data_IF_345050125310
#
_entry.id   IF_345050125310
#
_cell.length_a   1.000
_cell.length_b   1.000
_cell.length_c   1.000
_cell.angle_alpha   90.00
_cell.angle_beta   90.00
_cell.angle_gamma   90.00
#
_symmetry.space_group_name_H-M   'P 1'
#
loop_
_entity.id
_entity.type
_entity.pdbx_description
1 polymer ?
#
# COMPACT_ATOMS: atom_id res chain seq x y z
N UNK A 1 -13.28 -22.16 32.07
CA UNK A 1 -12.81 -22.50 30.68
C UNK A 1 -11.47 -22.61 30.62
N UNK A 2 -11.23 -23.69 30.04
CA UNK A 2 -9.43 -24.29 29.77
C UNK A 2 -8.87 -23.30 29.29
N UNK A 3 -7.81 -23.13 29.75
CA UNK A 3 -6.92 -21.82 28.94
C UNK A 3 -5.79 -22.84 28.26
N UNK A 4 -6.14 -22.65 26.87
CA UNK A 4 -5.23 -23.53 25.59
C UNK A 4 -3.87 -23.29 25.62
N UNK A 5 -3.53 -21.83 26.38
CA UNK A 5 -2.15 -21.07 25.49
C UNK A 5 -1.25 -20.46 27.36
N UNK A 6 -1.34 -21.16 27.60
CA UNK A 6 -0.79 -20.76 29.32
C UNK A 6 0.99 -21.37 28.96
N UNK A 7 1.05 -19.49 29.42
CA UNK A 7 3.07 -20.36 29.23
C UNK A 7 3.46 -20.42 30.43
N UNK A 8 4.46 -21.14 30.56
CA UNK A 8 4.61 -21.88 32.03
C UNK A 8 5.90 -20.85 32.38
N UNK A 9 6.16 -19.83 33.45
CA UNK A 9 7.24 -19.56 33.91
C UNK A 9 8.50 -20.14 34.78
N UNK A 10 9.18 -20.22 35.26
CA UNK A 10 9.78 -20.91 35.96
C UNK A 10 10.41 -20.50 37.29
N UNK A 11 10.22 -20.79 38.26
CA UNK A 11 9.79 -20.31 39.87
C UNK A 11 11.63 -20.01 39.67
N UNK A 12 11.48 -18.56 40.14
CA UNK A 12 12.60 -17.63 40.55
C UNK A 12 13.00 -16.50 39.21
N UNK A 13 12.09 -16.61 38.29
CA UNK A 13 12.21 -15.33 37.24
C UNK A 13 11.76 -14.53 37.47
N UNK A 14 12.56 -13.20 37.72
CA UNK A 14 11.93 -11.81 38.05
C UNK A 14 12.13 -11.11 36.78
N UNK A 15 11.34 -10.38 36.06
CA UNK A 15 11.20 -10.05 34.65
C UNK A 15 9.94 -9.10 34.12
N UNK A 16 10.24 -8.48 32.89
CA UNK A 16 9.34 -8.04 31.95
C UNK A 16 9.03 -9.21 31.24
N UNK A 17 8.43 -9.97 30.74
CA UNK A 17 7.63 -10.52 30.03
C UNK A 17 6.76 -10.11 28.48
N UNK A 18 7.49 -9.85 27.33
CA UNK A 18 6.73 -9.41 26.17
C UNK A 18 5.57 -11.00 25.95
N UNK A 19 4.87 -11.15 25.95
CA UNK A 19 3.75 -11.82 25.50
C UNK A 19 3.80 -11.61 24.29
N UNK A 20 4.15 -11.95 23.58
CA UNK A 20 3.94 -12.35 21.60
C UNK A 20 2.22 -12.43 21.17
N UNK A 21 1.57 -11.92 21.43
CA UNK A 21 -0.12 -12.36 21.29
C UNK A 21 0.13 -12.65 19.72
N UNK A 22 0.25 -12.53 18.83
CA UNK A 22 0.52 -12.68 17.28
C UNK A 22 0.58 -14.11 17.66
N UNK A 23 1.29 -15.09 17.88
CA UNK A 23 1.68 -16.49 17.68
C UNK A 23 0.45 -17.47 18.47
N UNK A 24 -0.30 -16.45 19.34
CA UNK A 24 -1.03 -17.68 20.22
C UNK A 24 -2.93 -17.29 19.06
N UNK A 25 -2.91 -17.03 17.99
CA UNK A 25 -4.29 -17.52 17.52
C UNK A 25 -5.28 -17.10 18.15
N UNK A 26 -5.03 -14.91 18.42
CA UNK A 26 -6.22 -14.44 19.30
C UNK A 26 -6.59 -13.62 17.49
N UNK A 27 -8.44 -13.72 17.87
CA UNK A 27 -8.84 -13.42 16.55
C UNK A 27 -8.88 -11.48 16.41
N UNK A 28 -8.46 -10.89 15.38
CA UNK A 28 -8.57 -9.60 15.80
C UNK A 28 -10.00 -9.05 15.88
N UNK A 29 -9.84 -7.62 16.45
CA UNK A 29 -11.13 -7.21 16.79
C UNK A 29 -11.96 -8.00 17.91
N UNK A 30 -11.59 -8.51 18.94
CA UNK A 30 -11.94 -8.89 19.94
C UNK A 30 -11.27 -8.58 21.19
N UNK A 31 -12.11 -8.87 22.22
CA UNK A 31 -11.53 -8.46 23.87
C UNK A 31 -10.55 -9.40 24.34
N UNK A 32 -9.95 -9.57 24.90
CA UNK A 32 -8.93 -10.52 25.83
C UNK A 32 -8.61 -10.42 27.02
N UNK A 33 -8.98 -11.13 28.17
CA UNK A 33 -7.83 -11.21 29.46
C UNK A 33 -6.71 -11.28 29.63
N UNK A 34 -5.52 -10.66 30.26
CA UNK A 34 -4.63 -11.63 30.46
C UNK A 34 -4.75 -11.61 32.14
N UNK A 35 -4.74 -13.20 32.36
CA UNK A 35 -4.34 -13.43 33.62
C UNK A 35 -3.43 -13.98 34.32
N UNK A 36 -2.79 -13.86 35.23
CA UNK A 36 -1.36 -14.35 35.62
C UNK A 36 -2.14 -14.84 36.83
N UNK A 37 -1.67 -16.35 37.12
CA UNK A 37 -1.79 -17.32 38.19
C UNK A 37 -0.41 -17.66 38.81
N UNK A 38 0.06 -17.50 39.82
CA UNK A 38 0.83 -17.43 40.83
C UNK A 38 0.59 -19.12 41.15
N UNK A 39 1.30 -19.87 41.40
CA UNK A 39 1.08 -21.23 42.31
C UNK A 39 2.13 -21.43 42.98
N UNK A 40 2.08 -21.33 44.23
CA UNK A 40 2.76 -21.30 44.77
C UNK A 40 3.44 -23.13 45.79
N UNK A 41 2.43 -23.57 45.35
CA UNK A 41 2.56 -25.21 46.05
C UNK A 41 2.85 -25.99 45.42
N UNK A 42 3.67 -27.13 45.73
CA UNK A 42 4.40 -28.47 45.66
C UNK A 42 3.92 -29.38 46.00
N UNK A 43 2.07 -29.48 46.26
CA UNK A 43 1.77 -30.39 46.14
C UNK A 43 0.51 -30.76 45.30
N UNK A 44 0.01 -31.79 44.88
CA UNK A 44 -1.03 -31.98 43.79
C UNK A 44 -2.62 -31.77 45.01
N UNK A 45 -3.01 -30.50 43.92
CA UNK A 45 -4.84 -30.52 44.71
C UNK A 45 -4.68 -29.01 45.42
N UNK A 46 -3.54 -28.47 45.15
CA UNK A 46 -3.98 -27.08 46.34
C UNK A 46 -4.69 -26.21 45.34
N UNK A 47 -5.20 -24.87 45.67
CA UNK A 47 -5.93 -23.69 44.86
C UNK A 47 -4.80 -23.30 44.88
N UNK A 48 -4.72 -22.25 43.58
CA UNK A 48 -4.06 -20.83 43.27
C UNK A 48 -4.01 -19.96 44.10
N UNK A 49 -3.55 -19.73 45.23
CA UNK A 49 -3.35 -18.64 46.26
C UNK A 49 -3.63 -17.23 46.31
N UNK A 50 -2.96 -16.79 44.17
CA UNK A 50 -3.35 -15.32 43.96
C UNK A 50 -3.33 -15.47 42.24
N UNK A 51 -3.97 -14.39 41.61
CA UNK A 51 -3.79 -14.48 40.67
C UNK A 51 -4.10 -12.73 40.17
N UNK A 52 -3.94 -12.06 39.69
CA UNK A 52 -3.93 -10.28 39.06
C UNK A 52 -4.66 -10.56 38.06
N UNK A 53 -5.88 -10.06 37.47
CA UNK A 53 -6.54 -9.92 36.70
C UNK A 53 -6.08 -8.55 36.01
N UNK A 54 -5.61 -8.26 34.63
CA UNK A 54 -4.94 -6.97 34.29
C UNK A 54 -6.32 -6.49 33.86
N UNK A 55 -6.26 -5.76 33.23
CA UNK A 55 -7.56 -4.96 32.08
C UNK A 55 -7.73 -5.63 30.94
N UNK A 56 -8.69 -5.48 30.71
CA UNK A 56 -8.80 -6.03 29.12
C UNK A 56 -8.42 -5.18 27.91
N UNK A 57 -7.69 -6.03 26.90
CA UNK A 57 -7.52 -5.75 26.05
C UNK A 57 -8.29 -6.16 24.57
N UNK A 58 -7.87 -5.18 23.88
CA UNK A 58 -8.82 -5.02 22.69
C UNK A 58 -7.72 -5.36 21.21
N UNK A 59 -8.10 -6.25 20.48
CA UNK A 59 -6.87 -6.22 19.17
C UNK A 59 -7.66 -5.54 17.94
N UNK A 60 -6.79 -4.30 17.78
CA UNK A 60 -7.09 -2.88 16.60
C UNK A 60 -7.73 -4.14 15.51
N UNK A 61 -8.57 -3.46 14.68
CA UNK A 61 -8.98 -3.90 13.61
C UNK A 61 -7.71 -3.80 12.54
N UNK A 62 -7.25 -4.94 11.65
CA UNK A 62 -6.33 -4.90 10.60
C UNK A 62 -6.76 -3.69 9.66
N UNK A 63 -5.48 -2.70 9.27
CA UNK A 63 -5.61 -2.19 7.89
C UNK A 63 -5.22 -2.34 6.53
N UNK A 64 -5.81 -1.92 5.63
CA UNK A 64 -4.64 -2.20 4.43
C UNK A 64 -4.84 -0.19 3.92
N UNK A 65 -3.56 0.14 4.42
CA UNK A 65 -3.42 1.07 3.94
C UNK A 65 -2.15 2.02 2.54
N UNK A 66 -2.12 3.16 2.09
CA UNK A 66 -1.51 3.31 0.98
C UNK A 66 -1.15 4.76 0.72
N UNK A 67 0.49 4.48 1.17
CA UNK A 67 0.99 6.51 0.87
C UNK A 67 1.75 6.79 -0.44
N UNK A 68 2.27 7.75 -0.61
CA UNK A 68 3.29 7.82 -0.84
C UNK A 68 4.93 8.09 0.52
N UNK A 69 5.79 7.74 0.20
CA UNK A 69 6.91 7.99 1.48
C UNK A 69 7.86 7.88 0.62
N UNK A 70 9.47 8.63 1.36
CA UNK A 70 10.63 8.98 1.30
C UNK A 70 11.32 7.64 1.35
N UNK A 71 12.42 7.47 1.08
CA UNK A 71 13.55 6.15 2.01
C UNK A 71 13.85 6.02 3.06
N UNK A 72 13.46 7.01 4.12
CA UNK A 72 13.60 6.80 5.56
C UNK A 72 12.35 6.83 5.73
N UNK A 73 11.18 6.31 4.94
CA UNK A 73 9.65 6.02 5.95
C UNK A 73 8.91 7.67 5.97
N UNK A 74 9.54 8.46 5.93
CA UNK A 74 8.63 9.96 6.33
C UNK A 74 7.54 9.86 5.08
N UNK A 75 6.33 10.24 5.45
CA UNK A 75 5.21 10.11 4.37
C UNK A 75 5.23 11.49 3.73
N UNK A 76 4.91 11.54 2.11
CA UNK A 76 5.15 12.67 1.49
C UNK A 76 3.96 13.37 1.33
N UNK A 77 4.07 14.25 1.51
CA UNK A 77 2.39 15.46 1.31
C UNK A 77 2.61 16.08 -0.09
N UNK A 78 3.72 16.15 -0.57
CA UNK A 78 3.95 17.05 -2.39
C UNK A 78 3.64 15.65 -3.20
N UNK A 79 2.10 14.92 -3.60
CA UNK A 79 2.54 14.07 -4.01
C UNK A 79 2.31 13.56 -5.81
N UNK A 80 2.23 15.04 -5.80
CA UNK A 80 2.21 15.64 -7.21
C UNK A 80 3.38 14.72 -8.38
N UNK A 81 3.04 14.22 -9.57
CA UNK A 81 4.09 14.31 -10.80
C UNK A 81 4.10 14.58 -11.32
N UNK A 82 5.30 15.65 -11.76
CA UNK A 82 5.64 16.69 -13.23
C UNK A 82 6.60 16.22 -14.19
N UNK A 83 5.88 16.76 -15.13
CA UNK A 83 6.23 16.18 -16.38
C UNK A 83 7.52 17.23 -16.83
N UNK A 84 8.14 17.10 -17.70
CA UNK A 84 9.38 17.99 -18.26
C UNK A 84 9.19 19.09 -18.75
N UNK A 85 8.99 20.35 -19.21
CA UNK A 85 8.66 21.35 -19.99
C UNK A 85 8.78 20.84 -21.63
N UNK A 86 7.82 20.86 -22.60
CA UNK A 86 7.72 20.27 -24.03
C UNK A 86 7.09 21.70 -25.05
N UNK A 87 8.33 22.18 -26.24
CA UNK A 87 7.95 22.94 -26.75
C UNK A 87 6.73 22.81 -27.34
N UNK A 88 5.92 23.94 -27.87
CA UNK A 88 4.70 23.59 -29.10
C UNK A 88 5.27 22.95 -29.90
N UNK A 89 4.34 22.07 -30.73
CA UNK A 89 4.63 21.64 -31.90
C UNK A 89 3.68 21.30 -32.95
N UNK A 90 3.76 21.46 -34.14
CA UNK A 90 2.77 20.83 -35.20
C UNK A 90 2.96 19.46 -35.09
N UNK A 91 3.45 18.71 -34.63
CA UNK A 91 3.37 17.33 -34.48
C UNK A 91 2.73 16.79 -32.48
N UNK A 92 2.74 15.64 -32.63
CA UNK A 92 2.32 15.10 -31.20
C UNK A 92 3.80 14.79 -30.46
N UNK A 93 3.81 15.29 -29.19
CA UNK A 93 5.16 15.52 -28.43
C UNK A 93 4.64 14.66 -27.29
N UNK A 94 5.82 13.43 -26.93
CA UNK A 94 6.17 12.65 -25.66
C UNK A 94 6.91 13.30 -24.71
N UNK A 95 6.48 13.31 -23.40
CA UNK A 95 7.31 13.24 -22.29
C UNK A 95 6.67 12.76 -21.17
N UNK A 96 8.08 12.45 -20.33
CA UNK A 96 7.91 11.32 -19.22
C UNK A 96 8.11 11.90 -17.69
N UNK A 97 7.69 11.62 -16.71
CA UNK A 97 8.31 12.25 -15.56
C UNK A 97 8.08 10.26 -14.43
N UNK A 98 8.37 10.20 -13.60
CA UNK A 98 8.73 9.44 -12.44
C UNK A 98 7.70 9.59 -11.65
N UNK A 99 6.44 8.47 -11.30
CA UNK A 99 5.32 8.37 -10.41
C UNK A 99 5.90 8.08 -9.10
N UNK A 100 6.76 7.16 -9.13
CA UNK A 100 8.05 6.86 -7.87
C UNK A 100 8.93 6.61 -8.31
N UNK A 101 10.26 6.67 -7.38
CA UNK A 101 11.70 6.38 -7.41
C UNK A 101 12.11 5.76 -6.40
N UNK A 102 13.12 5.25 -6.76
CA UNK A 102 13.93 4.49 -5.41
C UNK A 102 14.65 5.16 -4.40
N UNK A 103 14.63 6.80 -4.46
CA UNK A 103 15.20 7.41 -3.41
C UNK A 103 14.32 8.41 -2.50
N UNK A 104 13.29 8.96 -3.31
CA UNK A 104 12.75 10.03 -2.53
C UNK A 104 11.04 10.26 -2.78
N UNK A 105 10.57 9.36 -3.62
CA UNK A 105 9.33 9.10 -3.73
C UNK A 105 9.08 7.43 -3.91
N UNK A 106 8.46 7.20 -3.05
CA UNK A 106 8.17 4.99 -3.27
C UNK A 106 6.47 4.90 -2.67
N UNK A 107 5.69 4.28 -3.43
CA UNK A 107 4.43 4.18 -3.55
C UNK A 107 4.24 2.38 -2.66
N UNK A 108 4.01 3.16 -1.15
CA UNK A 108 3.64 2.30 -0.17
C UNK A 108 2.65 1.65 0.23
N UNK A 109 2.36 0.14 0.16
CA UNK A 109 0.76 -0.38 0.64
C UNK A 109 1.26 -1.11 1.74
N UNK A 110 0.69 -1.19 3.02
CA UNK A 110 0.97 -1.87 4.29
C UNK A 110 -0.41 -2.61 4.73
N UNK A 111 -0.34 -3.61 4.66
CA UNK A 111 -1.55 -5.03 4.83
C UNK A 111 -1.55 -5.06 6.20
N UNK A 112 -2.45 -5.00 7.60
CA UNK A 112 -2.49 -5.59 8.81
C UNK A 112 -3.97 -6.51 8.45
N UNK A 113 -4.64 -6.75 7.50
CA UNK A 113 -6.05 -7.22 7.76
C UNK A 113 -5.42 -8.53 7.69
N UNK A 114 -6.65 -9.52 7.85
CA UNK A 114 -6.71 -10.74 7.89
C UNK A 114 -6.63 -11.30 6.62
N UNK A 115 -7.29 -10.61 5.09
CA UNK A 115 -7.54 -11.03 4.22
C UNK A 115 -6.07 -10.61 3.31
N UNK A 116 -5.58 -11.19 2.46
CA UNK A 116 -3.81 -10.66 1.93
C UNK A 116 -4.36 -10.18 0.40
N UNK A 117 -4.97 -10.49 -0.03
CA UNK A 117 -5.31 -10.15 -1.47
C UNK A 117 -5.64 -8.70 -1.53
N UNK A 118 -5.21 -7.58 -2.06
CA UNK A 118 -4.92 -6.42 -2.57
C UNK A 118 -4.66 -6.10 -3.93
N UNK A 119 -5.52 -4.97 -4.52
CA UNK A 119 -4.61 -4.35 -5.70
C UNK A 119 -4.35 -2.96 -5.31
N UNK A 120 -3.97 -2.38 -6.27
CA UNK A 120 -3.56 -0.69 -6.22
C UNK A 120 -3.61 -0.12 -7.52
N UNK A 121 -4.69 0.78 -7.46
CA UNK A 121 -4.84 1.24 -8.88
C UNK A 121 -4.69 2.71 -9.19
N UNK A 122 -4.18 3.52 -10.09
CA UNK A 122 -3.94 4.40 -10.38
C UNK A 122 -5.07 5.15 -11.51
N UNK A 123 -6.09 5.79 -11.04
CA UNK A 123 -6.98 6.61 -11.85
C UNK A 123 -7.18 7.59 -11.96
N UNK A 124 -8.02 8.49 -12.68
CA UNK A 124 -8.30 9.56 -13.11
C UNK A 124 -9.38 10.29 -12.42
N UNK A 125 -9.34 11.17 -10.85
CA UNK A 125 -10.16 11.26 -10.40
C UNK A 125 -12.09 11.51 -10.88
N UNK A 126 -11.50 12.64 -11.66
CA UNK A 126 -12.96 12.66 -12.53
C UNK A 126 -13.60 11.26 -13.24
N UNK A 127 -12.75 10.56 -13.30
CA UNK A 127 -13.76 9.21 -14.33
C UNK A 127 -12.86 9.30 -15.75
N UNK A 128 -13.07 8.08 -16.76
CA UNK A 128 -12.84 8.13 -17.67
C UNK A 128 -13.07 9.04 -18.99
N UNK A 129 -13.63 10.50 -18.48
CA UNK A 129 -14.01 11.72 -18.90
C UNK A 129 -13.24 12.76 -18.01
N UNK A 130 -12.33 12.75 -17.85
CA UNK A 130 -11.19 13.08 -17.16
C UNK A 130 -10.35 14.28 -18.62
N UNK A 131 -9.63 15.03 -18.22
CA UNK A 131 -8.85 15.65 -19.48
C UNK A 131 -7.70 16.53 -18.67
N UNK A 132 -6.47 16.59 -19.36
CA UNK A 132 -5.69 17.17 -18.95
C UNK A 132 -6.56 19.01 -19.03
N UNK A 133 -5.86 19.78 -18.04
CA UNK A 133 -6.72 20.86 -18.04
C UNK A 133 -5.33 21.99 -18.11
N UNK A 134 -5.94 23.06 -18.81
CA UNK A 134 -4.92 24.20 -18.57
C UNK A 134 -5.12 25.02 -17.44
N UNK A 135 -4.26 25.39 -16.64
CA UNK A 135 -4.58 26.60 -15.41
C UNK A 135 -4.31 27.78 -16.05
N UNK A 136 -5.50 28.04 -15.68
CA UNK A 136 -5.84 29.46 -15.68
C UNK A 136 -6.44 29.80 -17.41
N UNK A 137 -7.13 28.73 -17.52
CA UNK A 137 -7.23 28.65 -19.49
C UNK A 137 -8.16 27.62 -19.49
N UNK A 138 -8.70 27.60 -20.83
CA UNK A 138 -10.05 26.47 -20.98
C UNK A 138 -9.44 25.50 -21.59
N UNK A 139 -8.30 25.55 -22.72
CA UNK A 139 -7.75 24.55 -23.08
C UNK A 139 -7.86 23.13 -22.30
N UNK A 140 -8.26 22.10 -23.20
CA UNK A 140 -7.42 20.63 -22.39
C UNK A 140 -7.57 19.65 -23.83
N UNK A 141 -6.85 18.86 -23.04
CA UNK A 141 -6.71 17.37 -24.00
C UNK A 141 -7.29 16.05 -23.43
N UNK A 142 -7.03 15.12 -24.35
CA UNK A 142 -7.69 14.11 -24.00
C UNK A 142 -6.24 13.12 -22.79
N UNK A 143 -6.17 12.33 -21.35
CA UNK A 143 -5.41 11.41 -21.28
C UNK A 143 -5.74 9.89 -21.52
N UNK A 144 -6.20 9.73 -21.94
CA UNK A 144 -7.03 8.44 -22.40
C UNK A 144 -7.43 8.49 -23.98
N UNK A 145 -6.96 8.92 -24.63
CA UNK A 145 -6.91 9.43 -26.08
C UNK A 145 -6.28 7.62 -26.71
N UNK A 146 -6.99 7.40 -27.94
CA UNK A 146 -6.68 6.27 -28.76
C UNK A 146 -5.57 6.42 -29.36
N UNK A 147 -4.72 7.68 -30.10
CA UNK A 147 -3.53 8.37 -30.81
C UNK A 147 -2.97 9.36 -30.15
N UNK A 148 -2.25 9.79 -30.60
CA UNK A 148 -1.10 10.75 -30.36
C UNK A 148 -1.96 12.65 -30.74
N UNK A 149 -2.82 12.19 -31.80
CA UNK A 149 -3.83 13.42 -32.19
C UNK A 149 -5.20 14.10 -30.90
N UNK A 150 -4.81 13.03 -30.22
CA UNK A 150 -5.84 13.20 -29.06
C UNK A 150 -5.14 13.50 -27.38
N UNK A 151 -3.78 12.96 -27.65
CA UNK A 151 -3.04 13.01 -25.88
C UNK A 151 -3.58 11.51 -25.68
N UNK A 152 -2.53 11.46 -24.92
CA UNK A 152 -2.69 9.96 -24.20
C UNK A 152 -1.72 9.64 -23.30
N UNK A 153 -1.95 9.49 -21.93
CA UNK A 153 -0.74 8.86 -20.34
C UNK A 153 -0.85 7.34 -20.71
N UNK A 154 0.24 7.02 -20.64
CA UNK A 154 0.45 5.45 -20.36
C UNK A 154 1.43 5.39 -19.13
N UNK A 155 1.45 4.20 -18.24
CA UNK A 155 2.08 3.47 -17.18
C UNK A 155 3.36 2.15 -17.95
N UNK A 156 4.45 2.39 -17.38
CA UNK A 156 5.42 1.93 -18.00
C UNK A 156 6.76 1.34 -16.53
N UNK A 157 6.31 0.03 -16.61
CA UNK A 157 7.35 -0.99 -15.53
C UNK A 157 8.28 -1.43 -16.04
N UNK A 158 8.86 -1.14 -17.23
CA UNK A 158 10.51 -1.54 -17.48
C UNK A 158 11.64 -1.56 -16.09
N UNK A 159 11.87 -0.75 -15.96
CA UNK A 159 12.71 -0.74 -14.34
C UNK A 159 12.41 -0.35 -13.13
N UNK A 160 10.79 -0.52 -13.16
CA UNK A 160 10.61 -0.78 -11.64
C UNK A 160 10.26 -2.32 -11.28
N UNK A 161 10.43 -1.98 -9.65
CA UNK A 161 10.93 -2.98 -8.53
C UNK A 161 9.80 -2.93 -7.31
N UNK A 162 9.57 -4.14 -7.04
CA UNK A 162 8.80 -4.38 -5.65
C UNK A 162 9.76 -4.62 -4.45
N UNK A 163 10.00 -3.97 -3.54
CA UNK A 163 10.71 -4.66 -2.14
C UNK A 163 9.54 -4.12 -1.21
N UNK A 164 9.69 -5.33 -0.32
CA UNK A 164 8.92 -5.76 1.14
C UNK A 164 10.03 -5.48 2.01
N UNK A 165 9.10 -4.54 3.24
CA UNK A 165 10.10 -4.33 4.25
C UNK A 165 9.18 -4.54 5.36
N UNK A 166 9.73 -4.94 6.91
CA UNK A 166 9.13 -4.95 7.82
C UNK A 166 9.32 -6.64 8.50
N UNK A 167 8.71 -7.10 9.03
CA UNK A 167 8.46 -8.42 9.43
C UNK A 167 6.83 -8.73 9.50
N UNK A 168 6.50 -10.04 9.21
CA UNK A 168 4.84 -10.56 9.16
C UNK A 168 4.69 -10.20 10.32
N UNK A 169 3.20 -10.43 10.78
CA UNK A 169 2.53 -11.04 11.78
C UNK A 169 2.53 -12.37 12.68
N UNK A 170 3.18 -13.03 11.75
CA UNK A 170 3.86 -14.30 12.20
C UNK A 170 5.54 -13.94 12.45
N UNK A 171 6.35 -12.82 12.50
CA UNK A 171 7.16 -12.79 12.95
C UNK A 171 8.58 -13.01 11.26
N UNK A 172 8.19 -13.69 10.89
CA UNK A 172 8.83 -13.76 9.52
C UNK A 172 9.86 -12.43 8.59
N UNK A 173 10.95 -12.41 8.07
CA UNK A 173 10.97 -11.28 7.32
C UNK A 173 9.76 -11.67 6.34
N UNK A 174 9.88 -10.08 6.07
CA UNK A 174 8.68 -9.91 4.67
C UNK A 174 9.54 -10.41 3.37
N UNK A 175 8.36 -10.87 2.62
CA UNK A 175 9.32 -11.16 1.44
C UNK A 175 8.25 -10.73 0.45
N UNK A 176 8.89 -9.87 -1.17
CA UNK A 176 7.88 -9.63 -2.07
C UNK A 176 7.44 -10.37 -3.19
N UNK A 177 8.02 -11.82 -2.94
CA UNK A 177 7.49 -13.31 -3.29
C UNK A 177 5.90 -12.81 -3.40
N UNK A 178 4.70 -13.10 -4.47
CA UNK A 178 3.25 -12.95 -4.32
C UNK A 178 2.56 -11.92 -4.22
N UNK A 179 3.90 -10.80 -4.55
CA UNK A 179 3.45 -9.24 -5.00
C UNK A 179 3.85 -9.11 -6.64
N UNK A 180 2.73 -8.93 -7.01
CA UNK A 180 2.66 -8.67 -8.52
C UNK A 180 3.19 -6.97 -9.18
N UNK A 181 3.90 -6.39 -9.31
CA UNK A 181 4.14 -5.23 -10.28
C UNK A 181 2.57 -4.84 -11.34
N UNK A 182 2.56 -3.93 -11.55
CA UNK A 182 1.54 -4.13 -13.34
C UNK A 182 2.35 -4.27 -14.18
N UNK A 183 1.76 -4.62 -15.53
CA UNK A 183 2.19 -4.53 -16.78
C UNK A 183 1.77 -2.91 -17.47
N UNK A 184 2.81 -2.94 -18.43
CA UNK A 184 2.83 -2.01 -19.58
C UNK A 184 1.30 -1.15 -19.68
N UNK A 185 0.62 -0.18 -19.52
CA UNK A 185 -0.54 -0.10 -20.02
C UNK A 185 -0.67 1.65 -20.34
N UNK A 186 -1.65 1.67 -21.18
CA UNK A 186 -1.80 3.03 -21.26
C UNK A 186 -3.56 3.39 -20.99
N UNK A 187 -3.78 4.25 -20.58
CA UNK A 187 -4.99 4.75 -20.44
C UNK A 187 -6.10 4.80 -22.12
N UNK A 188 -6.85 4.18 -21.87
CA UNK A 188 -7.47 3.61 -23.71
C UNK A 188 -9.18 4.06 -23.26
N UNK A 189 -9.71 4.99 -24.00
CA UNK A 189 -11.32 5.47 -23.77
C UNK A 189 -11.58 4.03 -24.50
N UNK A 190 -12.90 3.19 -24.53
CA UNK A 190 -13.56 2.38 -24.92
C UNK A 190 -13.01 1.06 -24.25
N UNK A 191 -11.77 0.91 -23.41
CA UNK A 191 -11.18 -0.69 -22.86
C UNK A 191 -11.18 -0.15 -20.89
N UNK A 192 -11.14 -1.49 -20.77
CA UNK A 192 -11.03 -1.53 -19.16
C UNK A 192 -9.64 -1.01 -18.61
N UNK A 193 -8.91 -0.06 -19.19
CA UNK A 193 -8.11 0.96 -18.80
C UNK A 193 -7.98 1.98 -19.42
N UNK A 194 -9.41 2.52 -19.35
CA UNK A 194 -10.13 3.96 -19.71
C UNK A 194 -9.99 4.43 -18.70
N UNK A 195 -10.13 4.36 -17.44
CA UNK A 195 -10.33 5.24 -16.39
C UNK A 195 -8.71 4.86 -15.18
N UNK A 196 -8.28 3.24 -15.36
CA UNK A 196 -7.65 3.25 -14.50
C UNK A 196 -6.78 1.88 -14.57
N UNK A 197 -5.16 2.46 -13.86
CA UNK A 197 -4.28 0.91 -14.03
C UNK A 197 -3.73 0.58 -13.22
N UNK A 198 -3.91 -0.74 -13.16
CA UNK A 198 -3.24 -1.80 -12.03
C UNK A 198 -1.64 -1.19 -11.56
N UNK A 199 -1.26 -1.08 -10.50
CA UNK A 199 -0.03 -0.67 -10.34
C UNK A 199 1.07 -1.60 -9.54
N UNK A 200 0.12 -2.56 -9.00
CA UNK A 200 0.76 -3.48 -7.68
C UNK A 200 -0.30 -4.05 -6.97
N UNK A 201 -0.38 -5.32 -7.07
CA UNK A 201 -1.43 -6.20 -6.80
C UNK A 201 -0.48 -7.83 -5.61
N UNK A 202 -1.30 -8.03 -4.74
CA UNK A 202 -1.20 -9.16 -3.91
C UNK A 202 -1.98 -10.57 -4.29
N UNK A 203 -2.20 -11.63 -4.94
CA UNK A 203 -3.14 -12.63 -4.55
C UNK A 203 -2.82 -13.22 -3.39
N UNK A 204 -2.89 -12.53 -2.19
CA UNK A 204 -2.55 -13.44 -1.14
C UNK A 204 -2.07 -14.25 -0.46
N UNK A 205 -1.38 -13.70 0.67
CA UNK A 205 -0.59 -15.13 0.76
C UNK A 205 -0.50 -14.56 3.26
N UNK A 206 -0.92 -15.65 3.64
CA UNK A 206 -0.67 -15.58 5.26
C UNK A 206 0.71 -14.94 5.22
N UNK A 207 1.97 -15.29 4.77
CA UNK A 207 3.17 -14.45 5.22
C UNK A 207 3.71 -13.21 4.95
N UNK A 208 2.97 -12.51 4.13
CA UNK A 208 2.41 -11.27 3.81
C UNK A 208 1.76 -10.12 4.34
N UNK A 209 1.29 -10.53 5.60
CA UNK A 209 0.44 -9.98 6.64
C UNK A 209 1.16 -9.20 7.60
N UNK A 210 0.96 -7.46 7.71
CA UNK A 210 1.89 -6.91 8.67
C UNK A 210 3.21 -6.13 8.38
N UNK A 211 3.18 -7.18 6.39
CA UNK A 211 4.52 -6.30 5.83
C UNK A 211 3.91 -5.21 4.99
N UNK A 212 5.04 -4.00 4.85
CA UNK A 212 5.15 -3.02 4.24
C UNK A 212 5.28 -3.41 2.40
N UNK A 213 4.82 -3.01 1.71
CA UNK A 213 5.37 -3.43 0.29
C UNK A 213 5.80 -1.99 -0.72
N UNK A 214 6.94 -1.64 -1.04
CA UNK A 214 7.16 -0.50 -1.94
C UNK A 214 7.33 -0.62 -3.48
N UNK A 215 6.42 0.20 -3.87
CA UNK A 215 6.39 0.20 -5.63
C UNK A 215 7.30 1.10 -6.39
N UNK A 216 8.78 0.82 -6.81
CA UNK A 216 9.82 2.29 -7.04
C UNK A 216 9.71 2.24 -8.47
N UNK A 217 9.82 3.02 -9.42
CA UNK A 217 10.60 3.48 -10.51
C UNK A 217 9.63 3.01 -11.58
N UNK A 218 8.09 3.32 -10.95
CA UNK A 218 7.27 3.82 -11.81
C UNK A 218 7.41 4.49 -12.76
N UNK A 219 7.61 4.63 -14.18
CA UNK A 219 7.31 6.06 -15.19
C UNK A 219 5.56 6.30 -15.92
N UNK A 220 5.52 7.49 -15.75
CA UNK A 220 4.01 8.06 -16.65
C UNK A 220 4.85 8.09 -18.15
N UNK A 221 4.34 8.42 -19.30
CA UNK A 221 4.73 8.67 -20.38
C UNK A 221 3.36 9.20 -20.76
N UNK A 222 3.78 10.50 -20.65
CA UNK A 222 2.35 11.69 -21.41
C UNK A 222 2.64 12.14 -23.42
N UNK A 223 1.73 11.36 -23.95
CA UNK A 223 1.72 11.95 -25.22
C UNK A 223 0.54 12.97 -25.29
N UNK A 224 1.18 14.70 -25.64
CA UNK A 224 0.46 16.02 -25.77
C UNK A 224 0.22 15.84 -27.21
N UNK A 225 -0.95 16.36 -27.68
CA UNK A 225 -1.45 16.47 -28.83
C UNK A 225 -0.50 17.69 -29.36
N UNK A 226 -0.60 17.91 -30.82
CA UNK A 226 0.24 18.76 -31.74
C UNK A 226 -1.02 20.16 -31.13
N UNK A 227 -0.23 21.35 -31.35
CA UNK A 227 -0.96 22.54 -31.47
C UNK A 227 -1.36 22.76 -30.21
N UNK A 228 -0.91 22.29 -29.09
CA UNK A 228 -1.34 22.81 -27.60
C UNK A 228 -0.93 23.88 -26.96
N UNK A 229 -1.85 24.98 -26.85
CA UNK A 229 -1.35 25.92 -26.62
C UNK A 229 -0.44 25.72 -25.14
N UNK A 230 0.67 27.13 -24.95
CA UNK A 230 1.45 27.18 -23.71
C UNK A 230 0.56 27.23 -22.76
N UNK A 231 1.36 26.43 -21.52
CA UNK A 231 0.83 26.58 -20.67
C UNK A 231 1.13 25.33 -19.42
N UNK A 232 0.51 25.81 -18.08
CA UNK A 232 0.52 24.17 -17.41
C UNK A 232 -0.42 23.44 -17.76
N UNK A 233 -0.17 21.84 -17.87
CA UNK A 233 -1.98 21.38 -17.37
C UNK A 233 -1.78 20.54 -16.50
N UNK A 234 -2.72 20.30 -16.01
CA UNK A 234 -3.47 19.28 -14.61
C UNK A 234 -4.35 18.39 -15.05
N UNK A 235 -3.70 17.39 -14.39
CA UNK A 235 -4.76 16.35 -14.14
C UNK A 235 -5.18 15.28 -13.34
N UNK A 236 -5.85 15.45 -11.74
CA UNK A 236 -5.80 15.11 -11.05
C UNK A 236 -6.14 13.39 -10.98
N UNK A 237 -5.38 13.00 -10.20
CA UNK A 237 -5.14 11.46 -10.31
C UNK A 237 -5.51 11.36 -8.98
N UNK A 238 -5.83 9.83 -8.72
CA UNK A 238 -5.92 8.95 -7.13
C UNK A 238 -5.39 7.95 -7.32
N UNK A 239 -4.75 7.44 -6.28
CA UNK A 239 -4.38 6.06 -5.92
C UNK A 239 -5.40 5.55 -5.09
N UNK A 240 -5.79 4.53 -5.32
CA UNK A 240 -6.85 3.23 -4.51
C UNK A 240 -6.12 2.23 -4.59
N UNK A 241 -6.12 1.32 -2.66
CA UNK A 241 -6.01 0.12 -2.73
C UNK A 241 -7.21 -0.53 -2.28
N UNK A 242 -7.52 -1.46 -2.89
CA UNK A 242 -8.87 -2.32 -2.24
C UNK A 242 -8.46 -3.67 -2.25
N UNK A 243 -8.96 -4.26 -0.90
CA UNK A 243 -8.76 -5.61 -0.39
C UNK A 243 -9.91 -5.82 -1.76
N UNK A 244 -9.40 -7.82 -1.34
CA UNK A 244 -9.94 -8.78 -2.70
C UNK A 244 -10.91 -9.97 -1.52
#
# INVERSE_FOLDING_TARGET
>A
GTFTNAQKISAGEVGVWDLALVDKGLDRNENYCVRVATDTTVAPGSSIDSYTMYPEFKTTPGSLDIRFRDNAGATITDTGTKFGNSTMSNSSVATSALLSNSSSKQIEVTNTQTSSGWSVVLSASDGATAKWKRTGGTESYMFNGTNGDQGFLSVNFGTSSVLASGNSLSGSTCQASGISKGVDSQFKVGTATANGVTLMSSSGSTGQLGCAFLLQNVRLNQTIPAYQKPGTYELPMTLTVTAQ
#
